data_IF_577832438609
#
_entry.id   IF_577832438609
#
_cell.length_a   1.000
_cell.length_b   1.000
_cell.length_c   1.000
_cell.angle_alpha   90.00
_cell.angle_beta   90.00
_cell.angle_gamma   90.00
#
_symmetry.space_group_name_H-M   'P 1'
#
loop_
_entity.id
_entity.type
_entity.pdbx_description
1 polymer ?
#
# COMPACT_ATOMS: atom_id res chain seq x y z
N UNK A 1 -54.48 -63.56 39.75
CA UNK A 1 -54.09 -63.52 38.70
C UNK A 1 -53.76 -61.94 38.60
N UNK A 2 -52.39 -61.78 38.95
CA UNK A 2 -52.19 -59.73 39.03
C UNK A 2 -50.83 -59.58 37.81
N UNK A 3 -51.79 -58.72 37.14
CA UNK A 3 -51.19 -58.40 35.59
C UNK A 3 -49.96 -57.29 36.15
N UNK A 4 -49.14 -57.40 36.00
CA UNK A 4 -48.11 -55.82 36.40
C UNK A 4 -47.53 -55.84 34.45
N UNK A 5 -48.13 -54.21 34.94
CA UNK A 5 -48.31 -53.73 33.83
C UNK A 5 -46.58 -52.62 34.08
N UNK A 6 -45.43 -53.13 33.26
CA UNK A 6 -44.43 -52.46 33.03
C UNK A 6 -44.21 -51.49 31.97
N UNK A 7 -44.21 -49.88 32.67
CA UNK A 7 -44.15 -48.71 32.05
C UNK A 7 -43.29 -48.86 31.07
N UNK A 8 -42.44 -48.93 30.31
CA UNK A 8 -41.84 -48.57 29.80
C UNK A 8 -41.42 -46.76 29.82
N UNK A 9 -40.65 -45.89 30.44
CA UNK A 9 -40.10 -44.88 30.17
C UNK A 9 -39.49 -44.80 29.55
N UNK A 10 -39.60 -44.20 27.87
CA UNK A 10 -38.51 -44.13 26.49
C UNK A 10 -37.92 -42.49 27.52
N UNK A 11 -37.27 -42.48 27.67
CA UNK A 11 -36.51 -40.64 28.33
C UNK A 11 -35.76 -40.40 26.96
N UNK A 12 -36.66 -39.74 26.28
CA UNK A 12 -36.08 -39.39 24.81
C UNK A 12 -35.49 -37.80 25.16
N UNK A 13 -34.25 -38.06 25.66
CA UNK A 13 -33.32 -37.53 26.12
C UNK A 13 -33.06 -36.62 24.45
N UNK A 14 -33.15 -34.94 24.50
CA UNK A 14 -33.31 -34.39 23.30
C UNK A 14 -31.50 -34.63 23.01
N UNK A 15 -31.09 -34.57 21.69
CA UNK A 15 -30.17 -34.62 21.21
C UNK A 15 -29.60 -33.09 21.42
N UNK A 16 -27.87 -33.69 22.06
CA UNK A 16 -27.28 -32.06 22.11
C UNK A 16 -27.47 -31.46 20.88
N UNK A 17 -27.97 -29.98 20.39
CA UNK A 17 -28.12 -29.44 19.56
C UNK A 17 -26.55 -28.56 19.58
N UNK A 18 -25.60 -29.23 18.03
CA UNK A 18 -24.25 -28.94 18.62
C UNK A 18 -24.53 -27.01 18.42
N UNK A 19 -23.55 -26.45 19.47
CA UNK A 19 -23.78 -25.02 19.61
C UNK A 19 -23.10 -24.37 17.89
N UNK A 20 -23.62 -23.46 17.55
CA UNK A 20 -23.73 -22.82 16.29
C UNK A 20 -23.22 -22.04 16.57
N UNK A 21 -21.81 -22.92 15.80
CA UNK A 21 -20.36 -21.80 15.59
C UNK A 21 -20.89 -20.69 14.64
N UNK A 22 -20.51 -19.50 15.12
CA UNK A 22 -20.53 -18.55 14.37
C UNK A 22 -19.59 -18.48 13.87
N UNK A 23 -19.83 -19.38 12.23
CA UNK A 23 -19.24 -19.26 11.55
C UNK A 23 -18.63 -18.34 10.05
N UNK A 24 -17.41 -18.15 10.18
CA UNK A 24 -16.60 -16.96 8.91
C UNK A 24 -16.35 -17.75 7.74
N UNK A 25 -16.30 -16.58 7.21
CA UNK A 25 -15.48 -16.96 5.97
C UNK A 25 -14.19 -15.73 6.15
N UNK A 26 -13.05 -15.82 5.91
CA UNK A 26 -11.74 -15.26 5.51
C UNK A 26 -11.49 -15.43 4.21
N UNK A 27 -11.12 -13.63 3.97
CA UNK A 27 -10.30 -13.88 1.96
C UNK A 27 -9.01 -12.86 2.27
N UNK A 28 -7.63 -13.65 2.20
CA UNK A 28 -6.61 -13.09 2.44
C UNK A 28 -5.87 -13.23 0.26
N UNK A 29 -6.06 -11.90 0.07
CA UNK A 29 -5.61 -11.63 -1.22
C UNK A 29 -4.01 -11.22 -1.20
N UNK A 30 -3.02 -11.69 -1.97
CA UNK A 30 -1.53 -11.56 -2.37
C UNK A 30 -1.16 -10.23 -2.36
N UNK A 31 -1.88 -9.42 -2.85
CA UNK A 31 -1.81 -8.09 -2.77
C UNK A 31 -2.14 -7.09 -1.56
N UNK A 32 -1.60 -5.65 -1.65
CA UNK A 32 -1.76 -4.61 -0.28
C UNK A 32 -2.27 -3.45 -1.93
N UNK A 33 -3.93 -3.06 -0.94
CA UNK A 33 -4.17 -2.26 -2.14
C UNK A 33 -4.95 -2.19 -2.95
N UNK A 34 -4.41 -2.29 -4.23
CA UNK A 34 -4.66 -2.89 -5.51
C UNK A 34 -4.00 -4.05 -6.18
N UNK A 35 -5.23 -4.44 -7.20
CA UNK A 35 -3.91 -5.74 -8.18
C UNK A 35 -3.73 -5.23 -9.52
N UNK A 36 -2.95 -5.44 -10.06
CA UNK A 36 -2.39 -5.27 -11.33
C UNK A 36 -2.82 -6.46 -12.13
N UNK A 37 -3.69 -5.75 -13.21
CA UNK A 37 -3.86 -6.24 -14.49
C UNK A 37 -2.76 -7.27 -14.96
N UNK A 38 -3.29 -8.61 -15.13
CA UNK A 38 -2.73 -9.34 -16.09
C UNK A 38 -1.34 -9.98 -15.18
N UNK A 39 -1.17 -9.88 -13.85
CA UNK A 39 0.06 -10.51 -13.08
C UNK A 39 -0.37 -11.91 -12.71
N UNK A 40 -2.02 -12.10 -12.93
CA UNK A 40 -2.32 -13.46 -12.20
C UNK A 40 -2.41 -13.20 -10.44
N UNK A 41 -2.94 -12.34 -9.56
CA UNK A 41 -2.76 -12.17 -8.48
C UNK A 41 -4.04 -13.43 -7.89
N UNK A 42 -3.38 -13.68 -6.57
CA UNK A 42 -4.07 -15.03 -6.30
C UNK A 42 -5.02 -14.15 -4.69
N UNK A 43 -6.14 -15.39 -3.81
CA UNK A 43 -6.69 -15.30 -2.73
C UNK A 43 -6.66 -16.82 -2.45
N UNK A 44 -6.51 -16.55 -1.01
CA UNK A 44 -6.52 -17.53 -0.12
C UNK A 44 -7.66 -17.52 0.67
N UNK A 45 -8.71 -18.41 0.80
CA UNK A 45 -10.11 -18.04 0.86
C UNK A 45 -9.97 -19.45 2.12
N UNK A 46 -10.45 -18.91 3.46
CA UNK A 46 -10.73 -20.07 4.62
C UNK A 46 -12.31 -19.93 5.25
N UNK A 47 -13.19 -21.43 5.20
CA UNK A 47 -14.06 -21.06 6.01
C UNK A 47 -14.18 -22.02 6.84
N UNK A 48 -14.79 -21.44 7.91
CA UNK A 48 -15.39 -22.35 9.29
C UNK A 48 -16.67 -23.33 9.58
N UNK A 49 -17.26 -22.14 8.25
CA UNK A 49 -18.82 -22.37 7.48
C UNK A 49 -18.95 -24.38 7.25
N UNK A 50 -17.97 -24.81 6.63
CA UNK A 50 -17.96 -25.95 5.75
C UNK A 50 -17.70 -25.25 4.01
N UNK A 51 -18.24 -25.91 3.35
CA UNK A 51 -17.83 -25.58 2.15
C UNK A 51 -18.65 -24.65 1.17
N UNK A 52 -17.74 -24.07 0.34
CA UNK A 52 -18.42 -22.92 -0.21
C UNK A 52 -18.32 -22.41 -1.50
N UNK A 53 -18.99 -21.16 -2.17
CA UNK A 53 -18.60 -21.11 -3.55
C UNK A 53 -18.02 -19.96 -3.81
N UNK A 54 -17.08 -19.37 -4.85
CA UNK A 54 -16.62 -18.23 -4.66
C UNK A 54 -17.22 -17.64 -6.24
N UNK A 55 -16.84 -16.49 -6.24
CA UNK A 55 -17.40 -15.41 -6.97
C UNK A 55 -16.63 -14.32 -7.36
N UNK A 56 -16.37 -13.85 -8.47
CA UNK A 56 -15.43 -12.74 -8.97
C UNK A 56 -16.84 -11.76 -9.98
N UNK A 57 -17.36 -10.81 -9.69
CA UNK A 57 -17.79 -9.78 -9.97
C UNK A 57 -19.72 -11.26 -10.79
N UNK A 58 -20.09 -11.49 -9.49
CA UNK A 58 -21.09 -12.80 -9.98
C UNK A 58 -20.60 -13.80 -10.93
N UNK A 59 -19.65 -13.45 -11.03
CA UNK A 59 -19.17 -15.11 -12.09
C UNK A 59 -18.51 -15.85 -11.03
N UNK A 60 -19.24 -17.24 -11.32
CA UNK A 60 -18.57 -18.37 -10.20
C UNK A 60 -17.22 -18.76 -10.36
N UNK A 61 -16.15 -18.85 -9.88
CA UNK A 61 -14.63 -18.79 -10.00
C UNK A 61 -14.40 -20.65 -9.68
N UNK A 62 -15.87 -21.24 -9.03
CA UNK A 62 -15.71 -22.73 -8.07
C UNK A 62 -15.92 -22.89 -7.27
N UNK A 63 -16.21 -24.25 -6.96
CA UNK A 63 -16.89 -24.65 -5.43
C UNK A 63 -15.48 -25.23 -4.83
N UNK A 64 -15.65 -25.02 -3.30
CA UNK A 64 -14.53 -25.38 -3.07
C UNK A 64 -15.12 -26.28 -1.37
N UNK A 65 -13.97 -27.03 -0.89
CA UNK A 65 -14.27 -27.65 0.81
C UNK A 65 -14.19 -26.17 1.62
N UNK A 66 -13.17 -26.81 2.53
CA UNK A 66 -12.82 -25.33 3.74
C UNK A 66 -11.55 -24.36 3.81
N UNK A 67 -11.00 -24.75 2.29
CA UNK A 67 -10.21 -23.90 2.08
C UNK A 67 -10.16 -24.03 0.21
N UNK A 68 -9.77 -22.40 0.00
CA UNK A 68 -9.55 -22.22 -1.65
C UNK A 68 -8.21 -21.46 -1.73
N UNK A 69 -7.55 -22.09 -3.08
CA UNK A 69 -6.89 -20.93 -3.89
C UNK A 69 -7.11 -20.67 -4.59
N UNK A 70 -7.69 -19.51 -5.04
CA UNK A 70 -8.20 -18.78 -6.05
C UNK A 70 -7.21 -18.07 -6.91
N UNK A 71 -6.84 -17.72 -8.53
CA UNK A 71 -6.14 -16.77 -9.14
C UNK A 71 -7.59 -15.91 -9.55
N UNK A 72 -7.01 -14.82 -9.34
CA UNK A 72 -7.76 -13.50 -9.56
C UNK A 72 -7.12 -13.18 -11.15
N UNK A 73 -8.21 -13.29 -11.86
CA UNK A 73 -8.09 -12.86 -13.04
C UNK A 73 -9.08 -11.71 -13.84
N UNK A 74 -8.66 -10.59 -13.12
CA UNK A 74 -9.71 -9.32 -13.94
C UNK A 74 -9.40 -8.14 -14.93
N UNK A 75 -9.72 -7.43 -15.50
CA UNK A 75 -9.71 -6.44 -16.19
C UNK A 75 -9.55 -5.04 -15.28
N UNK A 76 -8.94 -4.13 -16.05
CA UNK A 76 -8.70 -2.17 -15.36
C UNK A 76 -10.27 -2.41 -14.40
N UNK A 77 -10.16 -1.84 -13.54
CA UNK A 77 -11.66 -1.60 -12.83
C UNK A 77 -11.92 -1.38 -11.17
N UNK A 78 -13.05 -1.46 -10.78
CA UNK A 78 -13.86 -1.70 -9.41
C UNK A 78 -14.01 -3.09 -9.42
N UNK A 79 -13.61 -4.25 -8.51
CA UNK A 79 -13.77 -5.52 -8.64
C UNK A 79 -14.60 -5.90 -7.15
N UNK A 80 -15.47 -7.19 -7.52
CA UNK A 80 -15.89 -8.26 -5.97
C UNK A 80 -15.73 -8.86 -5.63
N UNK A 81 -14.84 -9.90 -4.92
CA UNK A 81 -14.95 -11.05 -4.73
C UNK A 81 -15.48 -11.77 -3.40
N UNK A 82 -16.36 -12.24 -3.70
CA UNK A 82 -17.04 -12.71 -3.52
C UNK A 82 -17.50 -14.69 -2.53
N UNK A 83 -17.05 -14.70 -1.47
CA UNK A 83 -16.87 -16.90 -0.86
C UNK A 83 -18.11 -16.34 0.05
N UNK A 84 -19.26 -17.28 -0.51
CA UNK A 84 -20.65 -17.63 0.30
C UNK A 84 -20.95 -19.50 0.43
N UNK A 85 -21.82 -19.58 1.22
CA UNK A 85 -22.42 -20.25 1.31
C UNK A 85 -23.63 -20.13 2.08
N UNK A 86 -24.63 -21.71 2.60
CA UNK A 86 -25.74 -21.08 3.18
C UNK A 86 -25.82 -20.54 4.60
N UNK A 87 -25.33 -20.51 5.34
CA UNK A 87 -24.44 -20.48 6.79
C UNK A 87 -24.08 -18.68 6.83
N UNK A 88 -22.75 -18.44 5.63
CA UNK A 88 -21.81 -17.56 6.33
C UNK A 88 -21.21 -17.31 5.28
N UNK A 89 -20.89 -15.72 4.56
CA UNK A 89 -20.64 -15.17 3.51
C UNK A 89 -19.84 -14.00 3.43
N UNK A 90 -18.68 -13.79 2.88
CA UNK A 90 -17.61 -12.52 3.05
C UNK A 90 -17.51 -12.00 1.45
N UNK A 91 -16.95 -10.91 1.42
CA UNK A 91 -17.05 -9.77 0.32
C UNK A 91 -15.52 -9.40 0.66
N UNK A 92 -14.74 -9.14 -0.40
CA UNK A 92 -13.42 -8.61 -0.81
C UNK A 92 -13.31 -7.48 -1.66
N UNK A 93 -13.66 -6.11 -1.79
CA UNK A 93 -13.61 -5.25 -2.91
C UNK A 93 -12.39 -4.80 -3.01
N UNK A 94 -12.10 -4.78 -4.48
CA UNK A 94 -10.58 -4.07 -4.86
C UNK A 94 -10.65 -3.58 -5.83
N UNK A 95 -9.46 -2.89 -6.23
CA UNK A 95 -9.66 -2.52 -7.54
C UNK A 95 -8.06 -3.00 -8.63
N UNK A 96 -8.37 -3.02 -9.33
CA UNK A 96 -6.98 -3.30 -10.78
C UNK A 96 -7.04 -2.36 -11.21
N UNK A 97 -5.30 -2.21 -11.69
CA UNK A 97 -4.77 -1.12 -12.47
C UNK A 97 -3.95 -1.74 -13.16
N UNK A 98 -3.97 -0.92 -14.62
CA UNK A 98 -2.65 -1.17 -15.37
C UNK A 98 -1.46 -0.47 -14.62
N UNK A 99 -0.58 -1.76 -15.11
CA UNK A 99 1.11 -0.84 -14.74
C UNK A 99 1.39 0.32 -15.43
N UNK A 100 1.89 0.90 -15.09
CA UNK A 100 2.20 2.45 -15.08
C UNK A 100 3.67 2.42 -15.45
N UNK A 101 4.61 1.15 -15.54
CA UNK A 101 5.65 1.15 -15.36
C UNK A 101 6.26 -0.14 -15.39
N UNK A 102 7.81 -0.71 -16.31
CA UNK A 102 8.48 -1.90 -15.90
C UNK A 102 9.44 -1.81 -14.83
N UNK A 103 9.60 -2.60 -13.96
CA UNK A 103 10.37 -2.89 -12.93
C UNK A 103 11.88 -2.35 -13.02
N UNK A 104 11.76 -1.54 -12.24
CA UNK A 104 13.23 -1.06 -11.42
C UNK A 104 13.61 0.60 -12.77
N UNK A 105 12.28 1.29 -13.68
CA UNK A 105 12.24 2.20 -13.67
C UNK A 105 12.22 3.37 -12.87
N UNK A 106 12.92 4.18 -13.66
CA UNK A 106 13.06 5.31 -12.62
C UNK A 106 12.72 6.81 -13.20
N UNK A 107 12.03 8.12 -13.24
CA UNK A 107 11.58 8.88 -13.60
C UNK A 107 11.60 10.34 -12.96
N UNK A 108 12.09 11.38 -13.67
CA UNK A 108 11.83 12.35 -12.78
C UNK A 108 10.51 12.94 -12.00
N UNK A 109 10.58 13.26 -11.24
CA UNK A 109 9.31 14.07 -10.65
C UNK A 109 9.18 15.08 -9.87
N UNK A 110 8.57 16.11 -9.61
CA UNK A 110 9.04 17.44 -9.10
C UNK A 110 7.37 17.90 -7.65
N UNK A 111 8.12 18.39 -6.98
CA UNK A 111 6.97 18.32 -5.34
C UNK A 111 7.43 19.57 -5.41
N UNK A 112 6.70 20.66 -5.21
CA UNK A 112 6.60 21.91 -4.28
C UNK A 112 8.30 22.80 -4.87
N UNK A 113 8.24 22.96 -6.65
CA UNK A 113 9.16 23.79 -7.02
C UNK A 113 10.55 22.78 -6.95
N UNK A 114 10.65 21.69 -6.57
CA UNK A 114 11.70 20.66 -6.05
C UNK A 114 11.71 19.26 -6.98
N UNK A 115 13.19 19.30 -7.96
CA UNK A 115 12.74 17.54 -8.42
C UNK A 115 13.10 16.54 -7.26
N UNK A 116 12.82 15.68 -8.06
CA UNK A 116 13.04 14.67 -7.24
C UNK A 116 13.37 13.44 -8.06
N UNK A 117 12.93 11.97 -7.92
CA UNK A 117 12.49 10.57 -7.92
C UNK A 117 11.76 9.51 -8.10
N UNK A 118 10.97 9.59 -8.57
CA UNK A 118 10.17 7.83 -8.50
C UNK A 118 10.69 6.99 -9.12
N UNK A 119 10.59 5.94 -7.67
CA UNK A 119 11.12 4.48 -8.61
C UNK A 119 9.95 3.82 -8.62
N UNK A 120 9.68 3.13 -10.11
CA UNK A 120 9.10 2.03 -10.38
C UNK A 120 8.75 0.74 -8.96
N UNK A 121 8.19 0.28 -8.79
CA UNK A 121 7.68 -0.60 -7.83
C UNK A 121 6.47 -1.69 -7.57
N UNK A 122 6.48 -3.10 -8.34
CA UNK A 122 4.98 -3.73 -8.19
C UNK A 122 4.60 -3.24 -9.82
N UNK A 123 4.59 -2.73 -10.73
CA UNK A 123 4.52 -1.95 -11.75
C UNK A 123 3.98 -0.59 -11.60
N UNK A 124 4.19 0.17 -10.87
CA UNK A 124 3.47 1.56 -10.28
C UNK A 124 4.98 1.91 -9.93
N UNK A 125 4.86 3.21 -10.48
CA UNK A 125 5.47 4.90 -9.60
C UNK A 125 5.43 5.14 -7.69
N UNK A 126 6.43 4.75 -7.09
CA UNK A 126 6.65 5.09 -6.29
C UNK A 126 6.13 6.76 -5.42
N UNK A 127 5.95 6.97 -4.45
CA UNK A 127 6.32 8.55 -3.59
C UNK A 127 7.30 8.92 -4.61
N UNK A 128 7.45 10.68 -4.62
CA UNK A 128 8.69 11.30 -5.44
C UNK A 128 9.48 11.49 -4.51
N UNK A 129 10.86 10.89 -4.46
CA UNK A 129 11.33 11.13 -3.29
C UNK A 129 12.69 12.22 -3.82
N UNK A 130 12.46 13.28 -2.71
CA UNK A 130 13.54 14.09 -3.11
C UNK A 130 14.86 13.56 -2.84
N UNK A 131 16.21 15.09 -3.18
CA UNK A 131 17.67 15.00 -2.71
C UNK A 131 17.45 14.40 -0.87
N UNK A 132 18.41 14.17 -0.37
CA UNK A 132 18.34 14.49 0.80
C UNK A 132 18.96 16.10 0.46
N UNK A 133 18.58 16.99 1.81
CA UNK A 133 18.59 18.15 2.28
C UNK A 133 19.52 18.08 2.85
N UNK A 134 20.95 19.18 2.38
CA UNK A 134 22.14 19.63 3.02
C UNK A 134 22.34 21.11 3.29
N UNK A 135 21.45 21.71 2.99
CA UNK A 135 21.10 22.91 3.81
C UNK A 135 20.18 23.41 4.42
N UNK A 136 19.71 24.44 5.10
CA UNK A 136 18.65 24.96 5.33
C UNK A 136 17.81 26.19 3.91
N UNK A 137 16.71 26.02 3.53
CA UNK A 137 16.26 26.41 2.29
C UNK A 137 16.47 28.14 2.56
N UNK A 138 17.53 28.75 1.80
CA UNK A 138 17.55 30.37 2.06
C UNK A 138 18.91 30.45 2.88
N UNK A 139 18.87 29.59 3.76
CA UNK A 139 20.37 29.55 4.85
C UNK A 139 21.67 30.02 3.99
N UNK A 140 21.88 31.35 4.78
CA UNK A 140 23.59 31.67 4.42
C UNK A 140 24.79 31.55 4.94
N UNK A 141 25.48 31.26 4.11
CA UNK A 141 26.93 30.59 4.60
C UNK A 141 27.93 31.23 3.99
N UNK A 142 29.26 31.60 4.80
CA UNK A 142 30.54 32.42 4.32
C UNK A 142 31.12 31.40 3.37
N UNK A 143 31.76 32.11 2.25
CA UNK A 143 32.42 31.95 1.14
C UNK A 143 33.09 32.31 0.82
N UNK A 144 34.75 31.78 -0.23
CA UNK A 144 35.79 32.42 -0.14
C UNK A 144 35.46 32.88 -1.97
N UNK A 145 35.87 34.09 -2.21
CA UNK A 145 35.96 34.39 -4.15
C UNK A 145 37.01 34.40 -4.68
N UNK A 146 38.24 34.58 -3.76
CA UNK A 146 39.94 34.09 -3.90
C UNK A 146 40.48 34.47 -2.65
N UNK A 147 41.90 34.67 -3.05
CA UNK A 147 42.29 34.44 -1.84
C UNK A 147 42.72 35.77 -0.55
N UNK A 148 41.95 36.39 -1.10
CA UNK A 148 41.89 38.13 -0.19
C UNK A 148 40.17 38.41 -0.43
N UNK A 149 38.57 37.57 -1.03
CA UNK A 149 38.30 37.73 -1.05
C UNK A 149 37.15 37.22 -0.81
N UNK A 150 36.16 37.39 0.09
CA UNK A 150 35.28 36.85 0.91
C UNK A 150 34.03 37.66 0.35
N UNK A 151 32.82 36.44 0.31
CA UNK A 151 31.80 36.69 -0.24
C UNK A 151 30.14 35.47 1.18
N UNK A 152 29.06 35.65 0.87
CA UNK A 152 28.16 34.80 1.15
C UNK A 152 27.61 33.94 -0.48
N UNK A 153 27.40 32.78 0.00
CA UNK A 153 26.39 31.32 -0.45
C UNK A 153 25.26 31.40 -0.28
N UNK A 154 24.19 31.21 -1.04
CA UNK A 154 22.41 31.08 -0.20
C UNK A 154 22.29 29.63 -1.01
N UNK A 155 21.98 29.31 0.11
CA UNK A 155 21.16 27.97 -0.10
C UNK A 155 19.57 28.06 -1.00
N UNK A 156 19.71 26.83 -2.23
CA UNK A 156 18.23 26.84 -2.93
C UNK A 156 17.38 26.67 -2.17
N UNK A 157 16.27 26.76 -3.02
CA UNK A 157 14.80 26.91 -2.06
C UNK A 157 14.60 25.43 -1.73
N UNK A 158 14.99 24.24 -2.66
CA UNK A 158 14.74 23.01 -2.06
C UNK A 158 16.33 22.29 -0.80
N UNK A 159 17.21 23.19 -0.58
CA UNK A 159 17.84 22.59 0.59
C UNK A 159 18.99 21.61 0.27
N UNK A 160 18.74 21.64 -1.53
CA UNK A 160 20.09 20.54 -2.33
C UNK A 160 21.27 20.69 -2.30
N UNK A 161 21.59 22.25 -3.01
CA UNK A 161 22.77 22.70 -3.48
C UNK A 161 22.86 23.97 -2.59
N UNK A 162 24.13 24.79 -2.33
CA UNK A 162 24.04 26.03 -2.51
C UNK A 162 24.59 26.95 -3.51
N UNK A 163 23.98 28.13 -3.90
CA UNK A 163 24.27 28.62 -5.47
C UNK A 163 25.88 29.14 -5.30
N UNK A 164 25.89 30.26 -6.22
CA UNK A 164 27.36 30.88 -6.13
C UNK A 164 27.77 31.45 -5.26
N UNK A 165 29.16 32.30 -4.94
CA UNK A 165 29.49 32.33 -3.69
C UNK A 165 29.54 34.27 -4.38
N UNK A 166 28.62 35.23 -3.64
CA UNK A 166 27.87 36.21 -4.22
C UNK A 166 28.53 37.12 -3.11
N UNK A 167 29.82 38.16 -3.94
CA UNK A 167 30.70 39.38 -2.76
C UNK A 167 29.62 40.21 -2.46
N UNK A 168 29.81 40.45 -1.05
CA UNK A 168 29.82 41.42 -0.02
C UNK A 168 29.77 42.39 -1.02
N UNK A 169 28.72 43.23 -1.61
CA UNK A 169 28.82 44.70 -2.12
C UNK A 169 29.05 45.80 -1.16
N UNK A 170 30.24 45.50 -0.19
CA UNK A 170 31.11 46.23 0.06
C UNK A 170 31.81 46.16 -0.68
N UNK A 171 32.46 47.36 -0.91
CA UNK A 171 33.80 47.81 -2.00
C UNK A 171 34.66 48.26 -0.89
N UNK A 172 35.04 47.41 -0.69
CA UNK A 172 36.71 47.60 0.59
C UNK A 172 37.41 47.44 -0.18
N UNK A 173 37.89 48.54 -0.80
CA UNK A 173 39.39 49.19 -1.72
C UNK A 173 40.59 49.03 -1.21
N UNK A 174 41.76 48.15 -0.92
CA UNK A 174 42.10 47.78 -0.26
C UNK A 174 43.59 49.11 -0.14
N UNK A 175 43.29 49.73 -0.98
CA UNK A 175 44.51 50.73 -0.37
C UNK A 175 43.99 51.66 0.71
N UNK A 176 42.36 51.65 1.30
CA UNK A 176 42.23 52.18 2.25
C UNK A 176 41.79 51.18 3.07
N UNK A 177 42.11 51.28 4.36
CA UNK A 177 41.64 50.13 5.82
C UNK A 177 40.29 50.33 6.27
N UNK A 178 39.35 50.94 4.99
CA UNK A 178 38.10 51.70 5.87
C UNK A 178 37.06 50.96 4.84
N UNK A 179 36.42 49.75 5.61
CA UNK A 179 35.21 48.99 5.17
C UNK A 179 34.18 50.19 5.05
N UNK A 180 33.11 50.48 3.72
CA UNK A 180 32.31 51.21 4.31
C UNK A 180 30.88 49.93 4.04
#
# INVERSE_FOLDING_TARGET
MVIALAIFYFFIMPKPQAETYNGTIDIYPSFSGFAQEGNGETARIFSSCGAFEVYLDKNKLGEFGQRAYVKIEAAEGSHTLEAKNPSCEKKLDFEVRKAECLGNENRSCEVDGCSGTETCAGGFFGSCIRPSRICTPNERVGCSLNACGFGYKYCNGCGTAFGQCQGSNSSCNAANSSCN
#
